data_IF_244488265119
#
_entry.id   IF_244488265119
#
_cell.length_a   1.000
_cell.length_b   1.000
_cell.length_c   1.000
_cell.angle_alpha   90.00
_cell.angle_beta   90.00
_cell.angle_gamma   90.00
#
_symmetry.space_group_name_H-M   'P 1'
#
loop_
_entity.id
_entity.type
_entity.pdbx_description
1 polymer ?
#
# COMPACT_ATOMS: atom_id res chain seq x y z
N UNK A 1 -19.05 10.03 -2.84
CA UNK A 1 -18.82 9.70 -1.74
C UNK A 1 -16.75 9.53 -0.70
N UNK A 2 -16.10 10.06 -2.00
CA UNK A 2 -14.87 10.50 -1.52
C UNK A 2 -14.34 11.44 -1.26
N UNK A 3 -15.19 12.70 -1.56
CA UNK A 3 -14.53 14.08 -1.25
C UNK A 3 -14.27 14.48 -0.11
N UNK A 4 -13.24 14.51 -0.27
CA UNK A 4 -11.52 14.81 0.99
C UNK A 4 -10.82 14.11 1.06
N UNK A 5 -11.29 12.45 1.18
CA UNK A 5 -10.00 11.46 0.99
C UNK A 5 -8.91 11.34 0.20
N UNK A 6 -7.44 11.24 0.59
CA UNK A 6 -6.71 11.15 -0.05
C UNK A 6 -5.66 9.36 -0.17
N UNK A 7 -4.70 8.96 -1.05
CA UNK A 7 -4.26 8.25 -1.33
C UNK A 7 -3.13 8.51 -1.07
N UNK A 8 -2.56 8.46 -0.37
CA UNK A 8 -0.54 7.97 0.05
C UNK A 8 0.12 7.38 0.01
N UNK A 9 0.93 7.36 -0.94
CA UNK A 9 1.97 6.29 -1.80
C UNK A 9 3.35 6.90 -1.27
N UNK A 10 4.25 6.47 -1.48
CA UNK A 10 5.94 6.63 -2.04
C UNK A 10 5.64 7.19 -3.58
N UNK A 11 7.13 7.68 -3.90
CA UNK A 11 7.21 8.12 -5.20
C UNK A 11 7.51 6.36 -6.48
N UNK A 12 7.25 5.65 -6.16
CA UNK A 12 7.58 3.93 -7.10
C UNK A 12 7.01 4.77 -8.37
N UNK A 13 7.69 4.36 -9.43
CA UNK A 13 6.74 4.75 -10.79
C UNK A 13 5.82 4.31 -11.16
N UNK A 14 4.74 3.42 -10.56
CA UNK A 14 3.50 2.93 -10.98
C UNK A 14 2.22 4.29 -10.10
N UNK A 15 3.29 4.61 -8.79
CA UNK A 15 2.15 5.78 -8.58
C UNK A 15 2.41 7.10 -8.89
N UNK A 16 3.43 7.28 -9.32
CA UNK A 16 3.90 8.92 -10.96
C UNK A 16 3.12 8.81 -12.23
N UNK A 17 2.91 7.32 -12.30
CA UNK A 17 2.40 7.19 -13.67
C UNK A 17 1.39 8.40 -14.11
N UNK A 18 1.16 8.72 -15.29
CA UNK A 18 0.01 9.70 -15.63
C UNK A 18 -1.08 8.83 -15.57
N UNK A 19 -1.06 7.24 -16.08
CA UNK A 19 -2.19 6.37 -15.82
C UNK A 19 -3.22 6.55 -14.50
N UNK A 20 -1.99 6.42 -13.52
CA UNK A 20 -2.03 6.14 -12.34
C UNK A 20 -3.29 7.78 -11.30
N UNK A 21 -2.33 8.52 -11.85
CA UNK A 21 -2.57 9.99 -11.45
C UNK A 21 -3.96 10.36 -12.32
N UNK A 22 -4.39 10.08 -13.05
CA UNK A 22 -5.57 9.96 -13.79
C UNK A 22 -6.84 9.31 -13.35
N UNK A 23 -6.60 8.02 -12.59
CA UNK A 23 -7.62 7.19 -11.91
C UNK A 23 -8.10 7.46 -11.02
N UNK A 24 -7.01 8.54 -10.08
CA UNK A 24 -7.05 9.00 -8.92
C UNK A 24 -8.03 10.03 -8.92
N UNK A 25 -7.78 10.70 -10.11
CA UNK A 25 -9.09 11.97 -10.47
C UNK A 25 -9.93 11.60 -10.36
N UNK A 26 -10.16 10.54 -11.08
CA UNK A 26 -11.40 9.93 -11.78
C UNK A 26 -12.83 9.72 -10.76
N UNK A 27 -11.76 8.88 -9.63
CA UNK A 27 -12.45 8.35 -8.56
C UNK A 27 -12.57 9.84 -7.16
N UNK A 28 -12.25 11.10 -7.48
CA UNK A 28 -12.18 12.37 -6.67
C UNK A 28 -11.46 12.03 -5.72
N UNK A 29 -10.40 10.94 -5.62
CA UNK A 29 -9.42 10.98 -4.38
C UNK A 29 -8.18 12.12 -4.61
N UNK A 30 -7.71 12.90 -3.60
CA UNK A 30 -6.58 13.60 -3.60
C UNK A 30 -5.27 12.61 -3.54
N UNK A 31 -3.99 12.98 -4.15
CA UNK A 31 -2.93 12.15 -3.99
C UNK A 31 -2.21 13.13 -3.51
N UNK A 32 -1.27 11.97 -2.21
CA UNK A 32 -0.10 12.30 -1.26
C UNK A 32 0.45 11.93 -1.49
N UNK A 33 2.21 11.87 -1.84
CA UNK A 33 3.33 10.96 -1.94
C UNK A 33 3.80 11.57 -0.85
N UNK A 34 4.92 10.30 -0.27
CA UNK A 34 6.16 11.15 0.43
C UNK A 34 7.55 11.84 0.18
N UNK A 35 8.02 12.44 0.59
CA UNK A 35 9.42 13.15 0.18
C UNK A 35 10.18 12.38 -0.22
N UNK A 36 11.23 12.69 -1.20
CA UNK A 36 12.70 12.22 -1.48
C UNK A 36 13.64 11.94 -0.43
N UNK A 37 13.84 10.77 -0.09
CA UNK A 37 14.78 10.79 0.86
C UNK A 37 14.56 10.84 2.41
N UNK A 38 13.17 10.62 2.52
CA UNK A 38 12.72 10.95 3.86
C UNK A 38 11.66 9.62 4.21
N UNK A 39 12.23 8.45 4.96
CA UNK A 39 11.32 7.38 5.29
C UNK A 39 10.74 7.19 6.13
N UNK A 40 10.34 8.50 7.39
CA UNK A 40 9.10 8.89 8.19
C UNK A 40 7.89 9.42 7.57
N UNK A 41 7.69 9.40 6.46
CA UNK A 41 6.39 10.16 5.61
C UNK A 41 5.71 8.76 5.33
N UNK A 42 6.64 6.90 5.91
CA UNK A 42 6.27 5.91 4.57
C UNK A 42 5.86 5.29 6.17
N UNK A 43 6.44 5.46 7.55
CA UNK A 43 6.24 5.07 8.62
C UNK A 43 5.19 4.14 8.98
N UNK A 44 3.77 4.59 8.52
CA UNK A 44 2.71 3.69 8.78
C UNK A 44 3.01 2.80 7.94
N UNK A 45 2.98 2.51 6.62
CA UNK A 45 2.72 1.53 5.87
C UNK A 45 4.41 0.78 6.10
N UNK A 46 5.35 0.97 5.90
CA UNK A 46 6.30 0.24 6.70
C UNK A 46 6.17 -0.22 8.18
N UNK A 47 5.46 -0.22 9.25
CA UNK A 47 5.25 -0.42 10.33
C UNK A 47 3.91 -1.87 9.94
N UNK A 48 2.98 -1.41 8.99
CA UNK A 48 2.18 -2.96 8.88
C UNK A 48 2.71 -3.71 8.18
N UNK A 49 3.74 -3.38 6.99
CA UNK A 49 4.71 -4.75 6.27
C UNK A 49 5.35 -5.46 7.31
N UNK A 50 6.22 -4.73 7.81
CA UNK A 50 7.19 -5.16 8.93
C UNK A 50 6.06 -6.07 9.41
N UNK A 51 5.15 -5.61 10.27
CA UNK A 51 4.17 -7.26 11.25
C UNK A 51 3.64 -8.03 10.38
N UNK A 52 3.32 -7.53 8.91
CA UNK A 52 2.59 -8.96 7.81
C UNK A 52 4.07 -10.13 7.57
N UNK A 53 5.39 -9.14 7.45
CA UNK A 53 6.12 -10.09 7.15
C UNK A 53 6.63 -11.17 8.55
N UNK A 54 6.49 -10.42 9.30
CA UNK A 54 6.66 -11.39 11.10
C UNK A 54 5.58 -12.35 11.31
N UNK A 55 4.42 -11.88 11.02
CA UNK A 55 3.30 -13.18 10.71
C UNK A 55 3.83 -14.13 9.59
N UNK A 56 3.95 -13.48 8.57
CA UNK A 56 3.94 -14.40 7.57
C UNK A 56 4.86 -15.39 7.42
N UNK A 57 6.24 -14.83 8.44
CA UNK A 57 7.20 -15.90 8.33
C UNK A 57 7.47 -17.20 9.53
N UNK A 58 5.64 -17.03 10.42
CA UNK A 58 5.35 -18.39 10.94
C UNK A 58 5.28 -19.54 10.57
N UNK A 59 4.99 -19.18 8.97
CA UNK A 59 4.35 -20.89 8.28
C UNK A 59 4.30 -20.61 6.87
N UNK A 60 5.02 -21.41 6.31
CA UNK A 60 5.30 -21.72 5.40
C UNK A 60 4.24 -22.35 4.53
N UNK A 61 3.86 -21.59 3.44
CA UNK A 61 2.57 -21.78 2.39
C UNK A 61 3.26 -22.43 0.71
N UNK A 62 2.33 -23.54 0.61
CA UNK A 62 3.37 -24.23 -0.56
C UNK A 62 1.97 -23.47 -2.18
N UNK A 63 1.17 -23.44 -1.32
CA UNK A 63 0.38 -23.02 -2.30
C UNK A 63 -0.23 -21.48 -2.27
N UNK A 64 -0.28 -20.60 -3.21
CA UNK A 64 -1.56 -19.40 -2.89
C UNK A 64 -2.48 -19.35 -2.07
N UNK A 65 -3.42 -20.27 -2.74
CA UNK A 65 -4.56 -20.45 -2.13
C UNK A 65 -4.84 -20.11 -0.83
N UNK A 66 -3.62 -21.52 -0.35
CA UNK A 66 -3.49 -21.02 1.52
C UNK A 66 -3.23 -19.79 1.82
N UNK A 67 -1.92 -19.24 1.60
CA UNK A 67 -1.68 -17.88 2.05
C UNK A 67 -2.85 -17.17 1.51
N UNK A 68 -3.47 -17.19 0.74
CA UNK A 68 -4.58 -15.96 0.44
C UNK A 68 -5.55 -16.17 1.52
N UNK A 69 -6.09 -17.34 2.54
CA UNK A 69 -7.33 -17.82 2.84
C UNK A 69 -6.53 -17.13 4.43
N UNK A 70 -5.04 -17.30 4.75
CA UNK A 70 -4.53 -16.75 5.67
C UNK A 70 -4.46 -15.04 5.93
N UNK A 71 -3.82 -14.80 5.13
CA UNK A 71 -4.02 -13.10 4.98
C UNK A 71 -5.21 -12.46 4.82
N UNK A 72 -6.69 -13.24 4.67
CA UNK A 72 -7.64 -12.03 5.11
C UNK A 72 -8.42 -12.59 6.37
N UNK A 73 -7.60 -13.53 6.96
CA UNK A 73 -8.12 -13.54 8.47
C UNK A 73 -6.78 -12.79 9.22
N UNK A 74 -5.83 -12.01 9.01
CA UNK A 74 -5.37 -11.07 9.45
C UNK A 74 -5.92 -9.56 9.25
#
# INVERSE_FOLDING_TARGET
MTEGAYIHSDQGSHYTSPTNQKLVKKLNLGQSMSRRGNCGDNVPQESFFGHLKDEAHKKSFVFFVEWNQEIRNI
#
